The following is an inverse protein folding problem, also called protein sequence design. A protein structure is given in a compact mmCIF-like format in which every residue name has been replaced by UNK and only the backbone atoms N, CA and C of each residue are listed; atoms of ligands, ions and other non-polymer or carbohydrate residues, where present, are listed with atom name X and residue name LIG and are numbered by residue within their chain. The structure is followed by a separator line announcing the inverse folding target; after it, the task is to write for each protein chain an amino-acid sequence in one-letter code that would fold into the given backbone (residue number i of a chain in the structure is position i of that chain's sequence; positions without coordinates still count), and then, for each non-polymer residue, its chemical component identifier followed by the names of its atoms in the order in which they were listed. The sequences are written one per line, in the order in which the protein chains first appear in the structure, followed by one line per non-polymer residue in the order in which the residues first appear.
data_IF_073165380076
#
_entry.id   IF_073165380076
#
_cell.length_a   1.000
_cell.length_b   1.000
_cell.length_c   1.000
_cell.angle_alpha   90.00
_cell.angle_beta   90.00
_cell.angle_gamma   90.00
#
_symmetry.space_group_name_H-M   'P 1'
#
loop_
_entity.id
_entity.type
_entity.pdbx_description
1 polymer ?
#
# COMPACT_ATOMS: atom_id res chain seq x y z
N UNK A 1 10.96 12.57 -8.10
CA UNK A 1 10.13 11.24 -7.94
C UNK A 1 11.59 9.96 -8.23
N UNK A 2 11.86 10.31 -9.24
CA UNK A 2 12.96 8.80 -9.61
C UNK A 2 13.60 8.28 -8.59
N UNK A 3 13.97 9.10 -7.44
CA UNK A 3 15.15 8.32 -6.31
C UNK A 3 13.57 7.25 -5.33
N UNK A 4 12.91 7.07 -5.27
CA UNK A 4 11.77 6.76 -4.60
C UNK A 4 11.75 5.68 -5.63
N UNK A 5 11.39 5.39 -6.97
CA UNK A 5 11.17 4.16 -7.25
C UNK A 5 12.29 3.79 -7.91
N UNK A 6 13.76 4.23 -8.08
CA UNK A 6 15.18 3.85 -7.92
C UNK A 6 15.36 2.30 -6.86
N UNK A 7 14.86 3.42 -5.73
CA UNK A 7 14.90 3.04 -4.44
C UNK A 7 14.60 1.37 -3.92
N UNK A 8 13.12 1.90 -4.57
CA UNK A 8 12.53 0.37 -4.48
C UNK A 8 12.90 -0.82 -5.04
N UNK A 9 12.87 -0.11 -6.53
CA UNK A 9 13.21 -0.94 -7.26
C UNK A 9 14.95 -2.02 -6.80
N UNK A 10 15.41 -1.21 -6.34
CA UNK A 10 16.98 -1.38 -6.05
C UNK A 10 17.13 -2.58 -4.44
N UNK A 11 16.24 -2.54 -4.28
CA UNK A 11 15.61 -3.07 -2.57
C UNK A 11 14.61 -4.51 -2.76
N UNK A 12 13.99 -4.32 -3.53
CA UNK A 12 12.70 -5.04 -4.00
C UNK A 12 12.46 -5.98 -4.81
N UNK A 13 13.27 -5.21 -6.01
CA UNK A 13 13.59 -5.84 -7.36
C UNK A 13 12.13 -5.26 -7.97
N UNK A 14 11.02 -4.56 -6.79
CA UNK A 14 9.54 -3.77 -7.82
C UNK A 14 9.71 -2.71 -8.66
N UNK A 15 9.30 -2.95 -9.59
CA UNK A 15 9.06 -1.59 -10.61
C UNK A 15 8.09 -1.05 -10.26
N UNK A 16 7.82 -0.31 -9.08
CA UNK A 16 6.52 0.93 -9.21
C UNK A 16 6.78 1.75 -9.37
N UNK A 17 5.23 2.49 -10.41
CA UNK A 17 4.94 3.34 -10.86
C UNK A 17 6.11 4.17 -11.86
N UNK A 18 7.24 3.78 -12.80
CA UNK A 18 7.20 3.47 -14.11
C UNK A 18 7.04 3.45 -14.92
N UNK A 19 7.06 4.26 -16.21
CA UNK A 19 6.39 4.33 -17.19
C UNK A 19 6.40 3.31 -18.33
N UNK A 20 5.16 2.54 -18.80
CA UNK A 20 5.54 1.51 -19.73
C UNK A 20 5.11 2.04 -21.06
N UNK A 21 5.38 1.32 -21.94
CA UNK A 21 4.86 1.21 -23.19
C UNK A 21 3.81 1.15 -24.39
N UNK A 22 2.61 1.27 -23.00
CA UNK A 22 1.51 1.12 -23.63
C UNK A 22 0.47 2.53 -23.04
N UNK A 23 1.42 3.51 -22.57
CA UNK A 23 0.32 4.75 -22.13
C UNK A 23 -0.09 4.76 -20.46
N UNK A 24 0.77 3.65 -19.47
CA UNK A 24 0.73 3.76 -17.88
C UNK A 24 1.84 3.65 -17.39
N UNK A 25 1.53 3.11 -16.09
CA UNK A 25 2.73 2.61 -15.21
C UNK A 25 3.09 1.18 -14.92
N UNK A 26 3.60 0.92 -14.35
CA UNK A 26 4.57 -0.65 -14.55
C UNK A 26 3.82 -0.98 -12.95
N UNK A 27 2.88 -0.35 -12.34
CA UNK A 27 1.92 -0.53 -11.26
C UNK A 27 0.89 -1.90 -11.79
N UNK A 28 1.36 -3.19 -12.04
CA UNK A 28 0.21 -3.86 -12.59
C UNK A 28 -0.15 -4.79 -11.28
N UNK A 29 -1.17 -5.54 -11.27
CA UNK A 29 -1.53 -6.81 -10.20
C UNK A 29 -0.24 -7.27 -9.61
N UNK A 30 0.40 -7.52 -10.24
CA UNK A 30 1.47 -8.43 -9.68
C UNK A 30 2.50 -7.95 -8.85
N UNK A 31 2.66 -6.13 -9.06
CA UNK A 31 3.07 -5.62 -8.52
C UNK A 31 2.65 -4.99 -7.21
N UNK A 32 1.05 -4.50 -7.05
CA UNK A 32 0.44 -4.25 -6.18
C UNK A 32 0.54 -5.57 -5.35
N UNK A 33 0.20 -6.78 -5.67
CA UNK A 33 0.23 -8.01 -4.55
C UNK A 33 1.59 -7.91 -3.60
N UNK A 34 2.57 -7.95 -4.75
CA UNK A 34 3.86 -7.96 -4.42
C UNK A 34 4.07 -6.71 -3.13
N UNK A 35 3.83 -5.52 -3.02
CA UNK A 35 4.04 -4.43 -2.33
C UNK A 35 2.73 -4.72 -1.20
N UNK A 36 1.59 -4.75 -1.20
CA UNK A 36 0.97 -5.85 0.23
C UNK A 36 1.20 -6.97 0.25
N UNK A 37 1.85 -7.73 0.04
CA UNK A 37 2.00 -9.38 0.66
C UNK A 37 2.84 -8.79 2.37
N UNK A 38 2.86 -10.25 2.81
CA UNK A 38 3.38 -10.39 4.09
C UNK A 38 4.56 -9.93 3.85
N UNK A 39 5.46 -9.73 2.55
CA UNK A 39 6.50 -9.83 2.46
C UNK A 39 6.76 -8.38 3.48
N UNK A 40 7.55 -7.79 4.34
CA UNK A 40 7.64 -6.44 5.24
C UNK A 40 8.89 -5.84 4.10
N UNK A 41 9.62 -6.06 3.56
CA UNK A 41 10.37 -5.36 2.11
C UNK A 41 10.21 -3.96 1.91
N UNK A 42 8.84 -3.91 1.16
CA UNK A 42 8.29 -3.12 0.95
C UNK A 42 7.69 -2.22 1.45
N UNK A 43 7.23 -2.32 2.33
CA UNK A 43 6.68 -1.67 3.54
C UNK A 43 8.20 -0.78 4.42
N UNK A 44 9.08 -1.69 4.88
CA UNK A 44 10.48 -1.22 5.13
C UNK A 44 10.91 0.12 4.66
N UNK A 45 11.25 -0.68 3.27
CA UNK A 45 11.45 0.67 2.22
C UNK A 45 10.59 1.74 2.01
N UNK A 46 9.34 1.92 1.92
CA UNK A 46 8.95 3.34 2.16
C UNK A 46 9.17 3.85 3.26
N UNK A 47 9.18 3.17 4.91
CA UNK A 47 8.90 3.55 5.96
C UNK A 47 10.41 4.09 5.79
N UNK A 48 11.84 3.53 5.54
CA UNK A 48 12.97 4.40 6.05
C UNK A 48 13.08 5.57 4.95
N UNK A 49 12.24 6.10 3.96
CA UNK A 49 12.28 7.04 3.44
C UNK A 49 11.39 8.92 3.93
N UNK A 50 10.49 8.35 4.93
CA UNK A 50 9.62 8.88 5.21
C UNK A 50 9.89 9.67 6.51
N UNK A 51 9.70 10.91 7.50
CA UNK A 51 10.11 11.06 8.36
C UNK A 51 9.65 10.13 9.66
N UNK A 52 10.27 9.49 10.91
CA UNK A 52 9.56 8.85 11.86
C UNK A 52 8.79 9.11 12.38
N UNK A 53 8.04 9.62 12.88
CA UNK A 53 6.59 10.48 13.27
C UNK A 53 5.43 10.26 12.00
N UNK A 54 5.81 9.86 10.67
CA UNK A 54 4.93 9.03 9.78
C UNK A 54 5.10 7.64 10.00
N UNK A 55 5.62 6.75 10.77
CA UNK A 55 5.89 5.58 10.38
C UNK A 55 4.69 5.01 10.72
N UNK A 56 4.44 5.35 11.97
CA UNK A 56 3.46 4.06 13.17
C UNK A 56 1.60 4.43 11.88
N UNK A 57 1.85 5.47 11.37
CA UNK A 57 0.47 5.78 10.54
C UNK A 57 0.52 5.06 9.37
N UNK A 58 1.81 5.20 8.42
CA UNK A 58 1.86 4.42 7.32
C UNK A 58 2.20 3.23 7.33
N UNK A 59 2.30 2.51 8.54
CA UNK A 59 2.60 0.88 8.56
C UNK A 59 0.58 0.71 8.87
N UNK A 60 0.09 1.46 9.57
CA UNK A 60 -1.02 1.04 9.96
C UNK A 60 -1.92 0.82 8.47
N UNK A 61 -2.21 2.01 8.19
CA UNK A 61 -2.47 1.81 6.67
C UNK A 61 -1.99 0.93 5.75
N UNK A 62 -0.77 0.42 5.51
CA UNK A 62 -0.24 -0.46 4.66
C UNK A 62 -0.72 -1.76 4.84
N UNK A 63 -0.91 -2.15 6.58
CA UNK A 63 -1.62 -3.28 6.95
C UNK A 63 -3.30 -3.52 6.98
N UNK A 64 -3.90 -2.20 7.11
CA UNK A 64 -5.12 -2.21 6.68
C UNK A 64 -5.51 -2.65 5.71
N UNK A 65 -4.86 -1.97 4.37
CA UNK A 65 -5.27 -2.07 3.22
C UNK A 65 -4.59 -3.71 2.82
N UNK A 66 -3.50 -4.05 3.57
CA UNK A 66 -3.15 -5.60 2.63
C UNK A 66 -3.97 -6.38 3.45
N UNK A 67 -4.96 -6.24 4.70
CA UNK A 67 -5.95 -7.11 4.96
C UNK A 67 -7.20 -7.08 3.57
N UNK A 68 -7.68 -5.80 3.73
CA UNK A 68 -8.43 -5.81 2.56
C UNK A 68 -8.42 -6.21 1.49
N UNK A 69 -7.30 -5.90 0.90
CA UNK A 69 -6.99 -6.45 -0.67
C UNK A 69 -6.93 -8.20 -0.50
N UNK A 70 -6.87 -8.55 0.53
CA UNK A 70 -6.45 -10.19 0.71
C UNK A 70 -8.27 -10.55 0.66
N UNK A 71 -8.93 -9.63 1.77
CA UNK A 71 -10.28 -10.42 1.73
C UNK A 71 -10.83 -10.44 0.28
N UNK A 72 -10.47 -9.19 -0.56
CA UNK A 72 -11.46 -8.81 -2.16
C UNK A 72 -10.53 -9.79 -2.53
N UNK A 73 -9.55 -10.50 -2.59
CA UNK A 73 -9.33 -11.76 -3.13
C UNK A 73 -9.53 -12.86 -2.83
N UNK A 74 -10.04 -13.26 -1.99
CA UNK A 74 -10.28 -14.24 -1.29
C UNK A 74 -11.40 -15.11 -2.24
N UNK A 75 -11.44 -16.17 -2.21
CA UNK A 75 -12.95 -17.15 -2.71
C UNK A 75 -13.66 -17.46 -1.01
N UNK A 76 -13.38 -16.76 0.04
CA UNK A 76 -13.65 -17.50 1.09
C UNK A 76 -15.21 -16.27 1.25
N UNK A 77 -16.23 -16.94 1.98
CA UNK A 77 -17.49 -15.69 2.62
C UNK A 77 -16.51 -15.48 3.79
N UNK A 78 -17.49 -14.21 3.42
CA UNK A 78 -16.68 -13.10 4.43
C UNK A 78 -17.82 -11.63 5.27
N UNK A 79 -17.33 -11.72 6.43
CA UNK A 79 -18.75 -10.51 6.73
C UNK A 79 -18.44 -9.36 6.66
N UNK A 80 -19.49 -9.04 5.32
CA UNK A 80 -19.66 -7.65 5.00
C UNK A 80 -19.57 -6.57 5.94
N UNK A 81 -20.00 -6.87 7.11
CA UNK A 81 -20.07 -5.99 8.10
C UNK A 81 -19.33 -5.67 8.82
N UNK A 82 -18.20 -6.45 9.08
CA UNK A 82 -16.63 -6.24 9.47
C UNK A 82 -15.78 -5.80 8.15
N UNK A 83 -16.47 -6.15 7.54
CA UNK A 83 -15.17 -5.74 6.12
C UNK A 83 -15.44 -4.56 5.90
N UNK A 84 -16.81 -3.60 6.06
CA UNK A 84 -17.24 -2.67 6.26
C UNK A 84 -16.79 -1.63 7.11
N UNK A 85 -16.79 -2.11 8.10
CA UNK A 85 -16.13 -1.14 9.40
C UNK A 85 -14.44 -1.05 9.31
N UNK A 86 -13.65 -2.10 8.88
CA UNK A 86 -12.52 -2.00 8.27
C UNK A 86 -11.87 -1.05 7.20
N UNK A 87 -12.77 -0.95 6.26
CA UNK A 87 -12.88 -0.06 4.94
C UNK A 87 -13.01 1.26 5.21
N UNK A 88 -14.18 1.72 6.21
CA UNK A 88 -14.61 2.84 7.60
C UNK A 88 -13.21 3.14 8.24
N UNK A 89 -12.85 2.29 8.84
CA UNK A 89 -11.72 2.96 10.38
C UNK A 89 -10.63 3.03 9.41
N UNK A 90 -10.35 2.29 8.05
CA UNK A 90 -9.14 2.75 7.39
C UNK A 90 -9.27 4.07 6.18
N UNK A 91 -10.43 4.27 6.01
CA UNK A 91 -10.97 5.63 5.41
C UNK A 91 -10.43 6.80 6.33
N UNK A 92 -10.82 6.72 7.44
CA UNK A 92 -10.67 7.51 8.69
C UNK A 92 -9.50 7.95 8.48
N UNK A 93 -8.81 6.50 9.05
CA UNK A 93 -7.00 7.14 9.34
C UNK A 93 -6.77 7.92 8.00
N UNK A 94 -6.84 7.37 7.36
CA UNK A 94 -6.06 8.65 6.02
C UNK A 94 -6.62 9.75 5.83
N UNK A 95 -7.61 9.98 6.07
CA UNK A 95 -8.27 11.58 6.45
C UNK A 95 -7.12 12.52 7.82
N UNK A 96 -7.47 11.48 8.57
CA UNK A 96 -6.85 12.47 9.87
C UNK A 96 -5.29 12.52 9.86
N UNK A 97 -5.04 11.28 8.60
CA UNK A 97 -3.25 11.83 8.83
C UNK A 97 -2.80 12.73 7.52
N UNK A 98 -4.01 13.34 6.55
CA UNK A 98 -3.95 14.29 5.84
C UNK A 98 -4.35 15.32 5.25
N UNK A 99 -4.27 16.31 6.67
CA UNK A 99 -5.43 17.46 6.51
C UNK A 99 -5.28 18.20 5.63
N UNK A 100 -6.40 17.93 4.32
CA UNK A 100 -5.98 18.63 3.11
C UNK A 100 -6.84 17.69 2.00
N UNK A 101 -6.81 16.74 2.52
CA UNK A 101 -7.70 15.76 1.10
C UNK A 101 -9.24 15.50 1.95
N UNK A 102 -9.99 16.63 2.78
CA UNK A 102 -11.27 16.42 3.12
C UNK A 102 -12.04 17.54 2.03
#
# INVERSE_FOLDING_TARGET
MKFLQTFIQEKTGLKVDQPNSSGGTTSTGNVARRAFSDETEYLECILSTVAIQHCPILSKIHTQLSAILRVFNSSHKVNTLELGKLCKDTYLVILDSSPGLA
#
